data_IF_317418912520
#
_entry.id   IF_317418912520
#
_cell.length_a   1.000
_cell.length_b   1.000
_cell.length_c   1.000
_cell.angle_alpha   90.00
_cell.angle_beta   90.00
_cell.angle_gamma   90.00
#
_symmetry.space_group_name_H-M   'P 1'
#
loop_
_entity.id
_entity.type
_entity.pdbx_description
1 polymer ?
#
# COMPACT_ATOMS: atom_id res chain seq x y z
N UNK A 1 -29.45 11.93 -7.39
CA UNK A 1 -28.40 11.32 -6.87
C UNK A 1 -27.75 10.95 -7.46
N UNK A 2 -26.24 11.35 -7.81
CA UNK A 2 -25.03 11.07 -8.57
C UNK A 2 -24.21 10.28 -7.82
N UNK A 3 -24.29 8.98 -8.03
CA UNK A 3 -23.80 7.50 -7.62
C UNK A 3 -22.32 7.90 -8.27
N UNK A 4 -21.46 8.85 -7.79
CA UNK A 4 -20.33 9.03 -8.27
C UNK A 4 -19.44 7.79 -8.37
N UNK A 5 -18.76 6.52 -9.09
CA UNK A 5 -18.26 5.23 -8.60
C UNK A 5 -17.50 5.72 -8.03
N UNK A 6 -17.55 4.80 -6.78
CA UNK A 6 -16.53 5.10 -5.34
C UNK A 6 -15.38 4.27 -5.82
N UNK A 7 -14.14 4.81 -5.81
CA UNK A 7 -13.36 3.51 -6.22
C UNK A 7 -12.09 3.41 -4.97
N UNK A 8 -12.26 2.78 -4.44
CA UNK A 8 -11.05 2.05 -3.11
C UNK A 8 -10.21 1.52 -3.99
N UNK A 9 -8.72 2.04 -3.91
CA UNK A 9 -8.10 1.05 -4.38
C UNK A 9 -7.30 0.24 -2.93
N UNK A 10 -6.95 -0.94 -3.01
CA UNK A 10 -6.50 -1.75 -2.65
C UNK A 10 -5.10 -2.54 -3.13
N UNK A 11 -4.07 -2.64 -2.30
CA UNK A 11 -2.48 -3.07 -2.89
C UNK A 11 -2.30 -3.91 -1.88
N UNK A 12 -2.68 -5.62 -2.68
CA UNK A 12 -2.24 -6.76 -2.25
C UNK A 12 -0.79 -6.63 -2.49
N UNK A 13 -0.41 -7.79 -1.54
CA UNK A 13 1.49 -8.81 -2.01
C UNK A 13 1.24 -9.88 -1.37
N UNK A 14 1.88 -10.61 -2.40
CA UNK A 14 2.15 -11.74 -1.80
C UNK A 14 4.13 -12.43 -1.98
N UNK A 15 4.10 -13.57 -0.94
CA UNK A 15 5.19 -13.99 -1.59
C UNK A 15 5.33 -15.52 -2.84
N UNK A 16 6.28 -15.76 -3.14
CA UNK A 16 6.23 -17.20 -4.02
C UNK A 16 6.00 -18.34 -3.14
N UNK A 17 6.62 -18.38 -1.66
CA UNK A 17 6.29 -19.81 -0.73
C UNK A 17 4.57 -19.10 -0.26
N UNK A 18 3.77 -18.64 -0.76
CA UNK A 18 2.40 -18.29 -0.74
C UNK A 18 1.70 -17.67 0.51
N UNK A 19 2.77 -16.58 0.87
CA UNK A 19 2.07 -15.92 2.16
C UNK A 19 2.16 -14.30 1.43
N UNK A 20 0.47 -14.01 2.00
CA UNK A 20 0.36 -12.78 1.72
C UNK A 20 0.35 -11.64 2.73
N UNK A 21 0.91 -10.41 2.27
CA UNK A 21 1.18 -9.74 3.14
C UNK A 21 0.13 -8.90 3.81
N UNK A 22 -0.26 -7.81 4.83
CA UNK A 22 -1.35 -7.21 4.66
C UNK A 22 -1.52 -6.29 3.99
N UNK A 23 -2.99 -6.48 3.64
CA UNK A 23 -3.73 -5.84 2.55
C UNK A 23 -3.39 -4.08 2.39
N UNK A 24 -3.48 -2.96 1.94
CA UNK A 24 -3.81 -1.71 1.95
C UNK A 24 -4.44 -1.18 1.55
N UNK A 25 -5.29 -0.36 2.02
CA UNK A 25 -6.83 0.32 1.43
C UNK A 25 -6.79 1.57 1.45
N UNK A 26 -6.83 2.52 0.33
CA UNK A 26 -6.88 3.82 0.20
C UNK A 26 -8.68 3.96 -0.50
N UNK A 27 -9.10 5.43 1.33
CA UNK A 27 -9.89 5.49 0.87
C UNK A 27 -10.23 7.26 0.17
N UNK A 28 -11.30 7.00 -0.81
CA UNK A 28 -10.97 8.72 -1.15
C UNK A 28 -11.80 10.02 0.04
N UNK A 29 -10.83 10.26 0.60
CA UNK A 29 -11.22 11.18 1.46
C UNK A 29 -9.93 11.98 1.91
N UNK A 30 -10.07 13.21 2.57
CA UNK A 30 -8.83 14.34 3.15
C UNK A 30 -8.82 13.86 4.67
N UNK A 31 -9.84 12.67 5.25
CA UNK A 31 -9.09 12.60 6.97
C UNK A 31 -9.70 10.92 7.14
N UNK A 32 -9.06 10.22 7.61
CA UNK A 32 -9.28 8.93 8.07
C UNK A 32 -9.70 8.90 9.37
N UNK A 33 -11.07 8.10 9.08
CA UNK A 33 -11.86 7.97 10.31
C UNK A 33 -11.77 6.10 11.21
N UNK A 34 -11.36 6.58 12.20
CA UNK A 34 -11.31 4.98 12.96
C UNK A 34 -12.39 3.60 13.30
N UNK A 35 -13.42 4.27 12.23
CA UNK A 35 -14.70 3.58 12.51
C UNK A 35 -14.61 2.86 10.84
N UNK A 36 -13.71 3.82 10.22
CA UNK A 36 -13.79 2.78 8.92
C UNK A 36 -12.24 1.94 8.78
N UNK A 37 -11.52 2.04 9.88
CA UNK A 37 -10.97 1.05 10.12
C UNK A 37 -10.81 -0.30 10.79
N UNK A 38 -11.95 -0.67 10.75
CA UNK A 38 -12.30 -2.20 11.60
C UNK A 38 -12.94 -2.92 10.19
N UNK A 39 -12.87 -4.45 10.29
CA UNK A 39 -13.36 -5.48 10.44
C UNK A 39 -13.10 -6.60 8.76
N UNK A 40 -11.38 -5.49 8.74
CA UNK A 40 -10.37 -5.87 7.61
C UNK A 40 -9.83 -6.77 8.28
N UNK A 41 -8.86 -8.04 6.82
CA UNK A 41 -8.20 -8.59 7.80
C UNK A 41 -7.11 -8.63 8.53
N UNK A 42 -6.62 -9.31 9.46
CA UNK A 42 -5.67 -9.50 10.34
C UNK A 42 -4.40 -8.25 9.50
N UNK A 43 -4.17 -7.29 10.11
CA UNK A 43 -2.89 -6.31 9.60
C UNK A 43 -3.19 -5.18 8.44
N UNK A 44 -4.37 -5.47 8.45
CA UNK A 44 -4.72 -4.80 6.98
C UNK A 44 -4.32 -3.00 7.77
N UNK A 45 -3.83 -2.37 6.67
CA UNK A 45 -3.53 -1.11 6.65
C UNK A 45 -4.55 0.04 5.75
N UNK A 46 -5.54 0.44 6.80
CA UNK A 46 -6.10 1.91 5.97
C UNK A 46 -5.50 3.46 5.88
N UNK A 47 -5.62 3.74 4.50
CA UNK A 47 -5.20 5.25 4.53
C UNK A 47 -6.02 5.80 4.00
N UNK A 48 -5.91 7.44 3.37
CA UNK A 48 -6.87 7.81 2.17
C UNK A 48 -5.80 8.98 1.02
N UNK A 49 -6.60 8.88 0.13
CA UNK A 49 -6.14 10.07 -0.58
C UNK A 49 -7.25 10.97 -1.24
N UNK A 50 -7.02 12.31 -1.37
CA UNK A 50 -8.02 13.57 -2.11
C UNK A 50 -8.49 13.05 -3.02
N UNK A 51 -7.75 12.36 -3.97
CA UNK A 51 -8.42 11.54 -5.53
C UNK A 51 -8.92 10.18 -5.55
N UNK A 52 -8.43 9.62 -4.46
CA UNK A 52 -9.13 8.37 -4.67
C UNK A 52 -8.06 6.91 -5.32
N UNK A 53 -7.02 7.96 -6.10
CA UNK A 53 -6.08 6.98 -6.44
C UNK A 53 -4.51 7.12 -4.99
N UNK A 54 -4.15 5.80 -5.57
CA UNK A 54 -3.03 5.67 -4.96
C UNK A 54 -1.69 6.51 -5.69
N UNK A 55 -1.13 7.16 -4.63
CA UNK A 55 0.36 7.79 -5.07
C UNK A 55 1.22 7.52 -4.09
N UNK A 56 2.41 8.50 -4.56
CA UNK A 56 4.04 7.80 -3.88
C UNK A 56 3.95 8.30 -2.40
N UNK A 57 3.09 8.65 -2.18
CA UNK A 57 2.82 8.89 -0.43
C UNK A 57 2.24 7.79 -0.19
N UNK A 58 1.09 7.57 -0.45
CA UNK A 58 0.29 5.43 -0.35
C UNK A 58 1.61 4.66 -0.24
N UNK A 59 1.98 4.78 -1.25
CA UNK A 59 2.83 3.60 -1.69
C UNK A 59 4.13 3.62 -0.46
N UNK A 60 4.97 4.62 -0.02
CA UNK A 60 6.02 4.96 0.52
C UNK A 60 5.64 4.37 1.95
N UNK A 61 4.37 4.50 2.46
CA UNK A 61 3.64 4.35 3.23
C UNK A 61 3.59 2.71 3.62
N UNK A 62 2.89 2.12 2.78
CA UNK A 62 2.59 1.36 2.42
C UNK A 62 3.96 0.26 2.87
N UNK A 63 4.89 0.67 1.77
CA UNK A 63 6.50 -0.24 1.60
C UNK A 63 7.04 -0.27 3.29
N UNK A 64 6.83 0.90 3.99
CA UNK A 64 7.79 0.84 5.39
C UNK A 64 7.20 -0.06 6.34
N UNK A 65 5.67 0.62 6.23
CA UNK A 65 5.30 -0.48 7.39
C UNK A 65 4.54 -1.75 6.87
N UNK A 66 4.43 -2.39 5.72
CA UNK A 66 3.56 -3.75 5.30
C UNK A 66 5.25 -4.42 4.82
N UNK A 67 5.97 -4.01 3.98
CA UNK A 67 7.43 -4.55 3.56
C UNK A 67 8.51 -4.45 4.31
N UNK A 68 8.56 -3.45 4.28
CA UNK A 68 9.86 -3.30 5.41
C UNK A 68 9.77 -4.35 6.77
N UNK A 69 8.87 -4.16 7.51
CA UNK A 69 8.51 -4.83 8.53
C UNK A 69 8.92 -7.16 8.49
N UNK A 70 7.76 -7.53 7.03
CA UNK A 70 8.17 -8.33 6.79
C UNK A 70 9.41 -9.27 6.04
N UNK A 71 10.38 -7.91 5.75
CA UNK A 71 11.29 -8.03 4.86
C UNK A 71 12.50 -8.27 6.11
N UNK A 72 12.65 -7.31 7.18
CA UNK A 72 13.00 -7.37 8.48
C UNK A 72 13.43 -8.55 9.05
N UNK A 73 12.35 -9.14 9.10
CA UNK A 73 12.36 -10.67 9.89
C UNK A 73 13.03 -11.67 9.50
N UNK A 74 13.27 -11.38 8.11
CA UNK A 74 13.98 -12.67 7.11
C UNK A 74 15.62 -12.64 7.06
N UNK A 75 16.38 -13.53 6.91
CA UNK A 75 17.82 -13.24 6.73
C UNK A 75 18.33 -13.30 4.91
N UNK A 76 17.10 -13.68 4.69
CA UNK A 76 17.65 -13.61 2.67
C UNK A 76 17.28 -12.58 1.55
N UNK A 77 17.83 -12.38 0.74
CA UNK A 77 17.50 -11.54 -0.17
C UNK A 77 15.78 -11.33 -0.68
N UNK A 78 15.68 -9.61 -0.79
CA UNK A 78 14.10 -9.73 -1.12
C UNK A 78 14.26 -9.40 -2.65
N UNK A 79 13.20 -9.67 -3.14
CA UNK A 79 13.24 -8.70 -4.84
C UNK A 79 11.67 -8.42 -4.76
N UNK A 80 11.18 -7.24 -4.89
CA UNK A 80 9.85 -6.76 -4.60
C UNK A 80 9.43 -6.54 -6.41
N UNK A 81 8.50 -7.54 -7.09
CA UNK A 81 8.33 -6.93 -8.22
C UNK A 81 6.34 -6.24 -8.15
N UNK A 82 6.16 -5.79 -9.06
CA UNK A 82 4.90 -5.11 -9.27
C UNK A 82 4.97 -3.96 -10.44
N UNK A 83 3.79 -3.99 -11.21
CA UNK A 83 3.40 -3.19 -12.09
C UNK A 83 2.99 -1.67 -11.39
N UNK A 84 4.07 -0.48 -11.63
CA UNK A 84 3.64 0.77 -11.23
C UNK A 84 2.80 1.47 -11.70
N UNK A 85 1.43 1.92 -11.05
CA UNK A 85 -0.29 2.33 -11.18
C UNK A 85 0.56 3.78 -12.00
N UNK A 86 1.71 4.07 -11.40
CA UNK A 86 2.33 5.58 -11.84
C UNK A 86 3.35 5.95 -11.80
N UNK A 87 4.01 6.60 -13.08
CA UNK A 87 5.27 6.12 -13.25
C UNK A 87 6.68 6.99 -12.85
N UNK A 88 6.17 7.52 -10.98
CA UNK A 88 7.25 7.77 -10.20
C UNK A 88 7.71 7.03 -9.27
N UNK A 89 7.18 5.77 -8.82
CA UNK A 89 8.11 4.57 -8.05
C UNK A 89 9.64 4.76 -8.37
N UNK A 90 10.00 4.47 -9.39
CA UNK A 90 11.04 4.47 -9.94
C UNK A 90 12.56 5.42 -9.86
N UNK A 91 11.87 6.53 -9.66
CA UNK A 91 12.66 7.86 -9.61
C UNK A 91 13.21 7.40 -7.67
N UNK A 92 12.32 6.84 -6.87
CA UNK A 92 12.54 6.68 -5.18
C UNK A 92 13.55 6.44 -4.91
N UNK A 93 13.16 5.07 -5.22
CA UNK A 93 14.29 3.91 -5.27
C UNK A 93 15.64 3.96 -6.06
N UNK A 94 15.77 5.13 -6.51
CA UNK A 94 17.57 5.21 -7.10
C UNK A 94 18.28 6.02 -6.16
N UNK A 95 17.18 6.91 -5.11
CA UNK A 95 17.60 7.79 -4.22
C UNK A 95 17.80 7.13 -2.56
N UNK A 96 17.92 5.85 -2.74
CA UNK A 96 17.94 5.07 -1.15
C UNK A 96 18.82 4.22 -0.86
N UNK A 97 20.01 4.11 -2.01
CA UNK A 97 21.10 3.34 -2.33
C UNK A 97 22.56 5.06 -2.45
N UNK A 98 22.59 6.07 -2.18
CA UNK A 98 23.39 6.69 -1.77
C UNK A 98 24.00 7.29 0.10
#
# INVERSE_FOLDING_TARGET
MNFSKENIPVMFAGTAEGEMLAPYVVYKAENLWQSWCSGGPEGTRFNRSRSGWMNGNNFNDWFLTVVVPWARRRESRKVIIGDTLSSRAGQWLKNVNT
#
